data_IF_608167329377
#
_entry.id   IF_608167329377
#
_cell.length_a   1.000
_cell.length_b   1.000
_cell.length_c   1.000
_cell.angle_alpha   90.00
_cell.angle_beta   90.00
_cell.angle_gamma   90.00
#
_symmetry.space_group_name_H-M   'P 1'
#
loop_
_entity.id
_entity.type
_entity.pdbx_description
1 polymer ?
#
# COMPACT_ATOMS: atom_id res chain seq x y z
N UNK A 1 -1.92 8.63 19.55
CA UNK A 1 -2.07 7.00 18.90
C UNK A 1 -1.34 7.34 17.82
N UNK A 2 -1.13 6.07 17.47
CA UNK A 2 -0.25 5.84 16.29
C UNK A 2 -1.24 5.15 14.85
N UNK A 3 -0.83 5.80 14.04
CA UNK A 3 -1.47 5.24 12.55
C UNK A 3 -1.17 4.49 11.96
N UNK A 4 -2.22 3.41 11.65
CA UNK A 4 -1.48 1.99 10.76
C UNK A 4 -0.67 2.95 10.01
N UNK A 5 -0.55 3.99 9.03
CA UNK A 5 -0.45 4.00 8.06
C UNK A 5 0.34 5.51 8.26
N UNK A 6 1.70 5.42 8.01
CA UNK A 6 2.55 6.34 7.61
C UNK A 6 2.74 7.25 6.73
N UNK A 7 2.69 8.49 7.02
CA UNK A 7 2.36 9.47 5.84
C UNK A 7 3.70 9.57 5.13
N UNK A 8 3.62 9.55 3.58
CA UNK A 8 4.64 9.68 2.66
C UNK A 8 5.61 8.29 2.87
N UNK A 9 5.04 7.27 2.99
CA UNK A 9 5.74 5.96 3.36
C UNK A 9 5.10 5.06 1.92
N UNK A 10 5.60 4.64 1.58
CA UNK A 10 5.28 3.52 0.32
C UNK A 10 4.90 2.38 0.51
N UNK A 11 3.74 1.83 0.26
CA UNK A 11 3.42 0.78 1.08
C UNK A 11 2.82 -0.19 -0.38
N UNK A 12 2.90 -1.86 -0.36
CA UNK A 12 1.87 -2.50 -1.57
C UNK A 12 0.85 -3.34 -0.80
N UNK A 13 -0.07 -2.40 -1.88
CA UNK A 13 -1.46 -3.13 -1.10
C UNK A 13 -2.27 -3.73 -2.27
N UNK A 14 -2.05 -5.54 -1.44
CA UNK A 14 -2.97 -6.20 -2.06
C UNK A 14 -4.09 -6.85 -1.98
N UNK A 15 -4.68 -7.15 -2.80
CA UNK A 15 -5.90 -7.34 -3.09
C UNK A 15 -6.45 -8.70 -3.75
N UNK A 16 -7.49 -9.73 -2.90
CA UNK A 16 -8.11 -10.64 -3.83
C UNK A 16 -8.86 -10.74 -4.18
N UNK A 17 -9.50 -11.15 -5.41
CA UNK A 17 -10.77 -10.93 -6.69
C UNK A 17 -10.84 -11.69 -6.94
N UNK A 18 -12.48 -12.46 -7.63
CA UNK A 18 -12.39 -13.74 -7.91
C UNK A 18 -11.88 -14.10 -9.42
N UNK A 19 -11.45 -13.26 -9.87
CA UNK A 19 -10.56 -13.55 -11.39
C UNK A 19 -8.89 -13.15 -10.97
N UNK A 20 -8.60 -13.30 -9.55
CA UNK A 20 -7.17 -13.49 -9.65
C UNK A 20 -6.89 -11.92 -8.04
N UNK A 21 -5.68 -12.19 -7.70
CA UNK A 21 -5.42 -11.42 -7.03
C UNK A 21 -4.68 -9.89 -7.61
N UNK A 22 -4.54 -8.74 -7.22
CA UNK A 22 -4.09 -7.65 -7.75
C UNK A 22 -3.26 -7.17 -6.44
N UNK A 23 -2.40 -6.14 -6.78
CA UNK A 23 -1.63 -5.18 -6.21
C UNK A 23 -1.30 -3.78 -6.44
N UNK A 24 -1.57 -2.95 -6.15
CA UNK A 24 -0.98 -1.41 -5.91
C UNK A 24 0.20 -0.85 -5.25
N UNK A 25 1.27 -0.03 -5.53
CA UNK A 25 1.87 0.38 -4.91
C UNK A 25 1.63 2.11 -4.98
N UNK A 26 2.03 2.75 -3.68
CA UNK A 26 1.17 3.64 -3.66
C UNK A 26 1.95 4.44 -2.31
N UNK A 27 2.22 6.12 -2.50
CA UNK A 27 2.88 6.31 -1.43
C UNK A 27 1.37 7.18 -0.37
N UNK A 28 1.55 6.85 0.91
CA UNK A 28 0.41 7.41 1.52
C UNK A 28 0.50 8.82 2.27
N UNK A 29 -0.71 9.75 1.49
CA UNK A 29 -0.62 10.80 1.32
C UNK A 29 -1.68 10.97 2.98
N UNK A 30 -3.06 10.30 3.35
CA UNK A 30 -3.19 10.44 4.71
C UNK A 30 -4.03 9.28 4.81
N UNK A 31 -4.48 9.09 6.12
CA UNK A 31 -5.45 7.75 6.30
C UNK A 31 -6.27 8.14 7.17
N UNK A 32 -7.78 8.25 6.91
CA UNK A 32 -8.82 8.06 8.09
C UNK A 32 -9.48 7.14 7.77
N UNK A 33 -9.22 6.23 8.78
CA UNK A 33 -9.88 4.44 8.59
C UNK A 33 -11.13 4.73 8.26
N UNK A 34 -11.58 3.64 7.54
CA UNK A 34 -10.75 2.40 7.01
C UNK A 34 -10.32 3.20 5.51
N UNK A 35 -10.21 4.60 5.47
CA UNK A 35 -9.51 4.94 4.21
C UNK A 35 -8.64 5.46 3.93
N UNK A 36 -7.60 5.04 3.20
CA UNK A 36 -6.38 5.49 3.18
C UNK A 36 -6.23 6.14 1.66
N UNK A 37 -5.79 7.55 1.52
CA UNK A 37 -5.55 8.04 0.14
C UNK A 37 -4.01 7.69 -0.39
N UNK A 38 -4.14 7.26 -1.56
CA UNK A 38 -2.13 6.85 -1.60
C UNK A 38 -2.15 7.94 -3.32
N UNK A 39 -0.96 8.04 -3.26
CA UNK A 39 -0.24 8.69 -5.03
C UNK A 39 0.14 7.45 -5.51
N UNK A 40 -0.36 7.20 -6.76
CA UNK A 40 0.79 6.05 -7.57
C UNK A 40 0.35 6.34 -8.66
N UNK A 41 1.57 6.67 -9.72
CA UNK A 41 1.54 6.63 -11.22
C UNK A 41 0.96 8.23 -11.49
N UNK A 42 1.18 9.05 -10.71
CA UNK A 42 0.60 10.66 -11.13
C UNK A 42 -0.87 10.66 -10.74
N UNK A 43 -1.49 9.74 -9.89
CA UNK A 43 -2.79 9.19 -9.65
C UNK A 43 -3.55 9.04 -7.91
N UNK A 44 -4.20 10.07 -7.91
CA UNK A 44 -4.33 9.61 -6.29
C UNK A 44 -5.24 9.00 -6.22
N UNK A 45 -5.36 7.67 -5.02
CA UNK A 45 -6.58 6.82 -4.73
C UNK A 45 -7.10 7.00 -3.77
N UNK A 46 -7.98 6.46 -3.45
CA UNK A 46 -8.32 6.24 -2.03
C UNK A 46 -9.07 5.16 -1.45
N UNK A 47 -8.48 4.24 -0.93
CA UNK A 47 -8.42 2.51 -0.54
C UNK A 47 -9.44 1.99 0.60
N UNK A 48 -10.46 1.74 0.63
CA UNK A 48 -11.26 1.28 1.89
C UNK A 48 -10.70 -0.31 2.64
N UNK A 49 -10.15 -0.16 3.51
CA UNK A 49 -9.29 -1.33 4.03
C UNK A 49 -10.00 -1.82 4.85
N UNK A 50 -11.58 -1.66 5.01
CA UNK A 50 -12.14 -2.79 5.60
C UNK A 50 -13.01 -3.74 3.75
N UNK A 51 -12.59 -3.59 2.77
CA UNK A 51 -13.41 -3.79 1.90
C UNK A 51 -13.03 -5.48 1.72
N UNK A 52 -13.96 -6.01 1.26
CA UNK A 52 -13.63 -7.87 1.95
C UNK A 52 -12.65 -8.13 0.68
N UNK A 53 -12.08 -7.55 -0.42
CA UNK A 53 -11.12 -7.98 -1.21
C UNK A 53 -9.97 -7.11 -0.48
N UNK A 54 -9.62 -6.53 0.28
CA UNK A 54 -8.33 -5.93 0.63
C UNK A 54 -8.07 -6.96 1.68
N UNK A 55 -6.35 -7.53 1.25
CA UNK A 55 -5.91 -8.55 1.95
C UNK A 55 -5.10 -7.80 2.92
N UNK A 56 -4.07 -7.39 2.21
CA UNK A 56 -3.41 -6.55 3.48
C UNK A 56 -2.55 -5.50 2.69
N UNK A 57 -1.25 -5.02 3.31
CA UNK A 57 -0.49 -3.76 3.08
C UNK A 57 0.88 -4.16 3.65
N UNK A 58 1.52 -3.78 2.67
CA UNK A 58 3.47 -4.10 2.88
C UNK A 58 4.49 -2.77 3.05
N UNK A 59 4.09 -2.53 3.79
CA UNK A 59 5.58 -1.61 4.15
C UNK A 59 6.68 -1.58 3.10
N UNK A 60 7.37 -0.43 2.52
CA UNK A 60 8.36 -0.70 1.80
C UNK A 60 9.36 0.21 2.47
N UNK A 61 11.05 -0.59 2.51
CA UNK A 61 11.45 0.52 3.00
C UNK A 61 12.56 1.02 2.19
N UNK A 62 12.95 2.21 2.10
CA UNK A 62 13.73 2.62 1.00
C UNK A 62 15.12 1.79 0.90
N UNK A 63 15.60 1.55 2.03
CA UNK A 63 16.74 0.85 1.83
C UNK A 63 15.98 -0.21 1.04
N UNK A 64 15.34 -1.33 1.86
CA UNK A 64 15.15 -2.84 0.96
C UNK A 64 14.55 -1.86 -0.21
N UNK A 65 14.11 -0.97 -0.98
CA UNK A 65 14.07 -0.87 -2.21
C UNK A 65 15.15 -0.67 -2.96
N UNK A 66 16.28 -0.05 -2.43
CA UNK A 66 17.59 -0.44 -2.73
C UNK A 66 18.18 -1.71 -2.91
N UNK A 67 18.13 -2.46 -2.16
CA UNK A 67 18.49 -3.89 -1.80
C UNK A 67 17.71 -5.08 -1.77
N UNK A 68 16.82 -4.80 -1.49
CA UNK A 68 15.54 -5.45 -1.76
C UNK A 68 15.53 -6.25 -3.11
N UNK A 69 15.65 -5.61 -4.49
CA UNK A 69 15.86 -6.02 -5.40
C UNK A 69 16.58 -7.10 -5.78
N UNK A 70 17.89 -5.95 -4.71
CA UNK A 70 18.85 -7.25 -5.05
C UNK A 70 18.96 -8.94 -4.77
N UNK A 71 18.37 -8.41 -3.14
CA UNK A 71 18.21 -9.73 -2.68
C UNK A 71 17.43 -9.97 -2.49
N UNK A 72 16.15 -9.88 -2.97
CA UNK A 72 15.56 -10.51 -2.77
C UNK A 72 15.65 -11.59 -3.64
N UNK A 73 16.14 -11.53 -4.07
CA UNK A 73 16.07 -12.49 -4.04
C UNK A 73 16.14 -13.11 -3.72
#
# INVERSE_FOLDING_TARGET
>A
MTSLFEEGRTYTFYFSQEHGDTSINGQVVSYEPPLVKIETEGLTRIINCSSAYFVEAVARREDEDIEGAAAAE
#
